data_IF_017533496872
#
_entry.id   IF_017533496872
#
_cell.length_a   1.000
_cell.length_b   1.000
_cell.length_c   1.000
_cell.angle_alpha   90.00
_cell.angle_beta   90.00
_cell.angle_gamma   90.00
#
_symmetry.space_group_name_H-M   'P 1'
#
loop_
_entity.id
_entity.type
_entity.pdbx_description
1 polymer ?
#
# COMPACT_ATOMS: atom_id res chain seq x y z
N UNK A 1 -19.10 -17.99 14.13
CA UNK A 1 -18.02 -17.34 14.17
C UNK A 1 -16.88 -17.98 12.84
N UNK A 2 -16.46 -17.16 11.80
CA UNK A 2 -15.44 -17.92 10.88
C UNK A 2 -14.20 -18.57 11.91
N UNK A 3 -13.90 -19.17 10.96
CA UNK A 3 -12.45 -19.94 11.72
C UNK A 3 -11.02 -18.74 12.16
N UNK A 4 -11.46 -17.49 11.41
CA UNK A 4 -10.53 -16.68 11.79
C UNK A 4 -11.23 -15.71 12.62
N UNK A 5 -12.23 -15.99 12.95
CA UNK A 5 -12.72 -14.96 14.29
C UNK A 5 -12.02 -15.98 15.81
N UNK A 6 -12.14 -17.16 15.64
CA UNK A 6 -11.39 -17.98 16.61
C UNK A 6 -10.37 -18.03 17.11
N UNK A 7 -9.22 -17.93 15.69
CA UNK A 7 -7.48 -17.59 16.05
C UNK A 7 -7.58 -16.17 16.51
N UNK A 8 -8.62 -15.13 16.11
CA UNK A 8 -7.40 -13.54 15.97
C UNK A 8 -8.47 -13.76 17.80
N UNK A 9 -8.78 -13.99 18.56
CA UNK A 9 -9.55 -14.17 19.93
C UNK A 9 -8.33 -14.59 20.61
N UNK A 10 -7.32 -15.39 20.52
CA UNK A 10 -6.22 -16.18 20.72
C UNK A 10 -4.89 -15.15 21.22
N UNK A 11 -5.07 -13.73 20.07
CA UNK A 11 -4.22 -13.01 19.84
C UNK A 11 -4.22 -12.25 21.19
N UNK A 12 -3.04 -12.35 22.10
CA UNK A 12 -2.98 -11.42 23.60
C UNK A 12 -2.95 -10.05 23.33
N UNK A 13 -1.97 -9.61 22.03
CA UNK A 13 -1.66 -7.81 22.15
C UNK A 13 -2.81 -7.67 21.76
N UNK A 14 -3.76 -6.51 22.09
CA UNK A 14 -5.03 -5.90 21.43
C UNK A 14 -4.85 -4.85 20.25
N UNK A 15 -4.01 -4.79 20.21
CA UNK A 15 -3.77 -3.40 18.84
C UNK A 15 -3.34 -4.48 17.84
N UNK A 16 -2.15 -5.44 17.91
CA UNK A 16 -2.03 -6.17 17.29
C UNK A 16 -3.35 -6.81 16.68
N UNK A 17 -3.97 -7.81 17.26
CA UNK A 17 -5.49 -8.55 17.28
C UNK A 17 -6.27 -7.98 16.57
N UNK A 18 -6.42 -6.09 16.96
CA UNK A 18 -7.28 -5.29 15.90
C UNK A 18 -6.56 -4.92 14.50
N UNK A 19 -5.23 -5.08 14.39
CA UNK A 19 -4.81 -4.79 13.31
C UNK A 19 -4.96 -6.28 12.20
N UNK A 20 -4.82 -7.07 12.75
CA UNK A 20 -5.21 -8.25 12.04
C UNK A 20 -6.59 -9.06 11.70
N UNK A 21 -7.22 -8.10 12.69
CA UNK A 21 -8.95 -8.05 12.57
C UNK A 21 -9.32 -7.13 11.03
N UNK A 22 -8.56 -5.95 11.50
CA UNK A 22 -9.20 -5.16 10.20
C UNK A 22 -8.14 -5.10 8.84
N UNK A 23 -6.80 -5.97 8.97
CA UNK A 23 -6.62 -6.60 7.49
C UNK A 23 -7.31 -7.62 6.97
N UNK A 24 -7.78 -8.54 7.79
CA UNK A 24 -8.77 -9.53 7.81
C UNK A 24 -9.85 -9.48 6.84
N UNK A 25 -10.97 -8.69 7.35
CA UNK A 25 -11.80 -8.02 6.96
C UNK A 25 -11.61 -7.27 5.55
N UNK A 26 -10.34 -6.94 5.58
CA UNK A 26 -10.33 -6.07 4.03
C UNK A 26 -9.69 -7.19 2.82
N UNK A 27 -9.10 -8.55 3.74
CA UNK A 27 -8.52 -9.38 2.43
C UNK A 27 -9.45 -10.00 1.96
N UNK A 28 -10.28 -10.75 2.87
CA UNK A 28 -11.00 -11.81 2.71
C UNK A 28 -11.99 -11.78 1.59
N UNK A 29 -12.58 -10.85 1.93
CA UNK A 29 -13.53 -10.80 0.47
C UNK A 29 -12.70 -10.56 -0.88
N UNK A 30 -11.72 -10.01 -1.13
CA UNK A 30 -10.87 -9.79 -2.39
C UNK A 30 -9.82 -11.30 -2.42
N UNK A 31 -9.63 -11.87 -1.76
CA UNK A 31 -9.16 -13.06 -1.97
C UNK A 31 -9.49 -14.37 -2.38
N UNK A 32 -10.84 -13.93 -1.39
CA UNK A 32 -11.44 -15.75 -1.25
C UNK A 32 -12.46 -15.62 -2.71
N UNK A 33 -12.70 -14.09 -2.95
CA UNK A 33 -13.83 -14.02 -4.10
C UNK A 33 -12.52 -14.34 -5.46
N UNK A 34 -11.34 -13.67 -5.38
CA UNK A 34 -10.43 -14.06 -6.45
C UNK A 34 -10.02 -15.69 -6.45
N UNK A 35 -9.62 -16.21 -5.68
CA UNK A 35 -9.01 -17.50 -5.44
C UNK A 35 -10.36 -18.47 -5.90
N UNK A 36 -11.41 -18.32 -5.64
CA UNK A 36 -12.74 -18.59 -6.20
C UNK A 36 -13.46 -18.85 -7.48
N UNK A 37 -12.50 -17.59 -8.51
CA UNK A 37 -12.89 -16.95 -9.65
C UNK A 37 -14.10 -16.25 -9.69
N UNK A 38 -14.52 -15.38 -8.76
CA UNK A 38 -15.38 -14.99 -8.57
C UNK A 38 -15.97 -13.52 -8.30
N UNK A 39 -14.67 -13.34 -8.06
CA UNK A 39 -14.09 -11.41 -7.65
C UNK A 39 -14.78 -10.46 -8.89
N UNK A 40 -14.83 -10.87 -10.33
CA UNK A 40 -15.58 -10.16 -11.33
C UNK A 40 -17.43 -10.37 -11.17
N UNK A 41 -17.24 -11.10 -10.20
CA UNK A 41 -18.73 -11.76 -10.11
C UNK A 41 -19.47 -11.37 -8.88
N UNK A 42 -18.16 -10.79 -7.61
CA UNK A 42 -18.95 -10.87 -6.25
C UNK A 42 -18.30 -8.91 -6.25
N UNK A 43 -17.77 -8.51 -6.95
CA UNK A 43 -17.22 -7.41 -5.77
C UNK A 43 -18.16 -6.28 -6.67
N UNK A 44 -18.44 -5.16 -5.73
CA UNK A 44 -19.10 -4.23 -6.74
C UNK A 44 -18.45 -3.18 -7.11
N UNK A 45 -18.77 -2.42 -8.62
CA UNK A 45 -17.93 -1.23 -9.16
C UNK A 45 -18.83 -0.32 -9.00
N UNK A 46 -18.30 0.50 -7.78
CA UNK A 46 -18.82 1.69 -6.88
C UNK A 46 -17.91 2.56 -8.00
N UNK A 47 -17.86 3.97 -7.82
CA UNK A 47 -17.11 4.95 -8.47
C UNK A 47 -18.10 6.44 -8.63
N UNK A 48 -17.54 7.53 -9.08
CA UNK A 48 -18.38 8.99 -8.84
C UNK A 48 -19.51 8.65 -9.29
N UNK A 49 -20.93 9.50 -8.57
CA UNK A 49 -22.55 9.39 -9.54
C UNK A 49 -21.99 10.20 -10.38
N UNK A 50 -22.80 9.86 -11.01
CA UNK A 50 -23.36 10.15 -12.51
C UNK A 50 -22.27 10.68 -13.70
N UNK A 51 -21.34 9.93 -13.43
CA UNK A 51 -20.22 9.76 -14.70
C UNK A 51 -20.74 8.02 -15.24
N UNK A 52 -21.53 7.69 -14.66
CA UNK A 52 -21.83 6.22 -15.08
C UNK A 52 -22.17 6.22 -16.62
N UNK A 53 -22.67 7.37 -17.47
CA UNK A 53 -23.40 7.24 -18.84
C UNK A 53 -22.34 7.40 -19.94
N UNK A 54 -21.20 7.50 -20.00
CA UNK A 54 -20.40 7.26 -20.95
C UNK A 54 -19.05 6.68 -21.29
N UNK A 55 -19.11 5.25 -21.85
CA UNK A 55 -17.69 4.84 -22.55
C UNK A 55 -17.28 3.20 -22.14
N UNK A 56 -17.35 2.29 -23.30
CA UNK A 56 -17.19 1.20 -23.22
C UNK A 56 -16.07 1.02 -22.77
N UNK A 57 -15.60 2.04 -21.97
CA UNK A 57 -14.12 1.62 -20.90
C UNK A 57 -14.27 2.09 -19.64
N UNK A 58 -16.04 1.24 -19.09
CA UNK A 58 -16.24 1.00 -17.48
C UNK A 58 -14.96 0.87 -16.63
N UNK A 59 -14.82 1.10 -15.72
CA UNK A 59 -13.99 1.63 -14.48
C UNK A 59 -13.86 -0.43 -13.76
N UNK A 60 -14.77 -0.72 -14.45
CA UNK A 60 -15.10 -2.41 -14.21
C UNK A 60 -13.68 -3.42 -14.72
N UNK A 61 -13.39 -2.90 -15.57
CA UNK A 61 -12.21 -3.10 -16.69
C UNK A 61 -10.79 -2.76 -15.67
N UNK A 62 -10.28 -2.27 -14.72
CA UNK A 62 -9.74 -1.88 -13.64
C UNK A 62 -9.50 -2.41 -12.37
N UNK A 63 -10.83 -1.80 -12.04
CA UNK A 63 -11.34 -1.65 -10.78
C UNK A 63 -10.62 -3.36 -10.05
N UNK A 64 -10.74 -4.51 -10.61
CA UNK A 64 -10.47 -6.10 -10.10
C UNK A 64 -9.27 -5.81 -9.95
N UNK A 65 -8.32 -5.71 -10.64
CA UNK A 65 -6.59 -5.23 -10.38
C UNK A 65 -6.47 -4.33 -9.53
N UNK A 66 -6.76 -2.96 -9.18
CA UNK A 66 -6.76 -1.83 -8.43
C UNK A 66 -6.88 -3.25 -7.08
N UNK A 67 -8.13 -3.45 -6.82
CA UNK A 67 -8.39 -4.06 -5.27
C UNK A 67 -7.20 -5.02 -4.92
N UNK A 68 -6.97 -5.74 -6.54
CA UNK A 68 -5.95 -6.93 -6.07
C UNK A 68 -4.75 -6.59 -5.92
N UNK A 69 -3.93 -5.51 -6.74
CA UNK A 69 -2.71 -5.39 -6.72
C UNK A 69 -2.41 -4.49 -5.18
N UNK A 70 -3.62 -3.35 -4.76
CA UNK A 70 -3.47 -2.38 -3.93
C UNK A 70 -3.18 -3.26 -2.46
N UNK A 71 -4.34 -4.11 -2.07
CA UNK A 71 -4.40 -5.32 -1.10
C UNK A 71 -3.05 -5.62 -0.73
N UNK A 72 -2.36 -6.48 -1.99
CA UNK A 72 -1.61 -7.03 -1.96
C UNK A 72 -0.10 -6.29 -1.48
N UNK A 73 -0.05 -5.50 -1.62
CA UNK A 73 1.12 -4.32 -1.48
C UNK A 73 1.32 -3.94 -0.13
N UNK A 74 -0.27 -3.88 0.63
CA UNK A 74 -0.39 -3.76 2.45
C UNK A 74 -0.27 -5.49 3.22
N UNK A 75 -0.45 -6.05 2.54
CA UNK A 75 -0.67 -7.41 2.92
C UNK A 75 0.74 -8.48 2.89
N UNK A 76 1.44 -8.13 2.04
CA UNK A 76 2.86 -8.98 1.93
C UNK A 76 3.93 -8.54 3.24
N UNK A 77 4.37 -7.36 3.57
CA UNK A 77 5.30 -7.88 5.16
C UNK A 77 4.46 -8.81 6.16
N UNK A 78 3.39 -8.72 6.51
CA UNK A 78 2.97 -9.61 6.71
C UNK A 78 3.07 -11.36 6.69
N UNK A 79 2.53 -11.39 5.54
CA UNK A 79 2.64 -13.14 4.67
C UNK A 79 4.32 -13.45 4.68
N UNK A 80 5.04 -12.41 4.17
CA UNK A 80 6.67 -12.67 4.22
C UNK A 80 7.49 -13.42 5.44
N UNK A 81 6.57 -12.90 6.87
CA UNK A 81 7.16 -13.44 7.84
C UNK A 81 6.74 -14.92 8.15
N UNK A 82 5.51 -15.56 6.98
CA UNK A 82 6.13 -16.78 7.28
C UNK A 82 5.29 -17.50 8.10
N UNK A 83 4.83 -18.94 7.71
CA UNK A 83 3.75 -19.43 8.79
C UNK A 83 4.83 -19.60 10.19
N UNK A 84 3.97 -19.85 11.08
CA UNK A 84 4.15 -19.82 12.85
C UNK A 84 3.39 -20.58 13.77
N UNK A 85 3.70 -20.90 14.68
CA UNK A 85 3.07 -21.51 15.67
C UNK A 85 2.43 -20.57 16.46
N UNK A 86 1.21 -21.46 16.68
CA UNK A 86 0.06 -20.39 17.37
C UNK A 86 -1.13 -19.68 16.65
N UNK A 87 -2.13 -19.11 17.27
CA UNK A 87 -3.29 -18.60 15.83
C UNK A 87 -3.22 -17.76 15.05
N UNK A 88 -2.13 -16.86 15.51
CA UNK A 88 -1.52 -15.66 14.41
C UNK A 88 -0.85 -16.82 13.30
N UNK A 89 -0.01 -17.59 13.25
CA UNK A 89 0.62 -17.84 12.17
C UNK A 89 0.19 -19.12 11.97
N UNK A 90 -1.21 -19.99 12.40
CA UNK A 90 -1.97 -20.78 11.64
C UNK A 90 -3.12 -19.65 10.66
N UNK A 91 -3.26 -18.51 11.23
CA UNK A 91 -4.29 -17.65 10.49
C UNK A 91 -3.38 -16.86 8.84
N UNK A 92 -2.22 -16.68 9.32
CA UNK A 92 -1.03 -16.31 8.31
C UNK A 92 -0.76 -17.39 7.33
N UNK A 93 -0.95 -18.80 7.80
CA UNK A 93 -0.51 -19.73 6.86
C UNK A 93 -1.97 -19.64 6.24
N UNK A 94 -3.00 -19.65 6.47
CA UNK A 94 -4.27 -19.75 5.53
C UNK A 94 -4.39 -18.62 4.26
N UNK A 95 -3.99 -17.32 4.79
CA UNK A 95 -3.70 -16.09 4.01
C UNK A 95 -2.58 -16.07 3.08
N UNK A 96 -1.66 -16.87 3.71
CA UNK A 96 -0.42 -17.51 2.60
C UNK A 96 -1.25 -18.12 1.29
N UNK A 97 -1.51 -18.99 1.97
CA UNK A 97 -2.05 -19.93 0.58
C UNK A 97 -3.05 -19.65 -0.65
N UNK A 98 -4.09 -18.98 -0.02
CA UNK A 98 -5.05 -18.17 0.25
C UNK A 98 -4.63 -17.33 -0.97
N UNK A 99 -3.30 -16.06 -0.56
CA UNK A 99 -2.94 -15.06 -1.88
C UNK A 99 -2.47 -15.98 -2.92
N UNK A 100 -1.86 -16.96 -2.93
CA UNK A 100 -0.90 -17.67 -3.88
C UNK A 100 -1.62 -18.22 -5.24
N UNK A 101 -3.30 -19.03 -4.27
CA UNK A 101 -4.28 -18.98 -5.41
C UNK A 101 -4.59 -18.15 -5.95
N UNK A 102 -4.55 -17.09 -5.50
CA UNK A 102 -5.76 -15.97 -5.92
C UNK A 102 -4.77 -15.21 -6.87
N UNK A 103 -3.42 -14.83 -6.42
CA UNK A 103 -2.28 -15.06 -7.52
C UNK A 103 -2.11 -15.13 -8.99
N UNK A 104 -2.28 -17.27 -8.34
CA UNK A 104 -2.39 -17.69 -9.61
C UNK A 104 -3.76 -17.53 -10.71
N UNK A 105 -4.64 -17.50 -9.65
CA UNK A 105 -5.85 -16.79 -10.84
C UNK A 105 -5.84 -15.64 -11.11
N UNK A 106 -5.46 -14.60 -10.42
CA UNK A 106 -4.98 -13.49 -11.18
C UNK A 106 -4.22 -13.21 -12.73
N UNK A 107 -3.44 -14.64 -12.81
CA UNK A 107 -2.27 -14.24 -13.72
C UNK A 107 -2.67 -15.40 -14.98
N UNK A 108 -3.21 -16.50 -14.85
CA UNK A 108 -4.25 -17.14 -15.43
C UNK A 108 -4.60 -17.21 -16.09
N UNK A 109 -4.60 -16.90 -17.81
CA UNK A 109 -5.29 -16.75 -18.92
C UNK A 109 -6.63 -17.75 -19.10
N UNK A 110 -6.53 -18.72 -18.41
CA UNK A 110 -8.05 -19.44 -18.73
C UNK A 110 -9.01 -19.28 -17.82
N UNK A 111 -8.21 -18.17 -16.39
CA UNK A 111 -8.79 -18.22 -15.17
C UNK A 111 -10.56 -17.50 -15.53
N UNK A 112 -11.30 -17.20 -15.56
CA UNK A 112 -12.51 -16.44 -15.43
C UNK A 112 -12.55 -15.20 -14.84
N UNK A 113 -11.20 -15.16 -13.88
CA UNK A 113 -10.88 -14.10 -13.16
C UNK A 113 -9.39 -13.62 -13.61
N UNK A 114 -9.20 -13.56 -14.73
CA UNK A 114 -7.80 -13.54 -15.33
C UNK A 114 -7.78 -12.30 -15.08
N UNK A 115 -7.14 -11.05 -14.33
CA UNK A 115 -6.77 -9.54 -14.39
C UNK A 115 -6.50 -9.05 -15.66
N UNK A 116 -6.88 -7.73 -15.83
CA UNK A 116 -6.73 -6.95 -16.61
C UNK A 116 -5.00 -6.41 -16.91
N UNK A 117 -3.77 -6.85 -17.41
CA UNK A 117 -2.61 -6.46 -17.35
C UNK A 117 -2.96 -5.80 -18.81
N UNK A 118 -2.69 -5.53 -19.68
CA UNK A 118 -2.81 -5.34 -20.90
C UNK A 118 -3.58 -3.90 -21.56
N UNK A 119 -5.00 -4.16 -21.07
CA UNK A 119 -5.91 -2.87 -22.15
C UNK A 119 -6.10 -2.18 -21.30
N UNK A 120 -6.29 -0.55 -21.71
CA UNK A 120 -6.23 0.71 -20.99
C UNK A 120 -5.11 1.58 -20.46
N UNK A 121 -4.79 2.69 -20.20
CA UNK A 121 -3.28 2.81 -19.93
C UNK A 121 -3.23 2.46 -17.72
N UNK A 122 -4.11 2.55 -17.88
CA UNK A 122 -4.80 1.76 -16.12
C UNK A 122 -3.58 1.02 -15.48
N UNK A 123 -3.70 -0.37 -16.09
CA UNK A 123 -2.97 -1.85 -16.05
C UNK A 123 -1.37 -1.30 -15.54
N UNK A 124 -0.42 -0.38 -15.82
CA UNK A 124 0.68 -0.14 -15.23
C UNK A 124 0.52 0.16 -13.58
N UNK A 125 0.07 1.10 -13.33
CA UNK A 125 -0.36 1.46 -12.04
C UNK A 125 -0.74 0.29 -10.75
N UNK A 126 -1.67 -0.55 -11.40
CA UNK A 126 -2.21 -1.86 -10.00
C UNK A 126 -1.06 -2.55 -10.54
N UNK A 127 -0.78 -3.17 -11.52
CA UNK A 127 0.33 -3.98 -11.60
C UNK A 127 1.58 -3.76 -10.98
N UNK A 128 1.58 -2.04 -10.90
CA UNK A 128 3.47 -1.86 -9.77
C UNK A 128 2.80 -2.39 -8.16
N UNK A 129 1.74 -1.98 -7.71
CA UNK A 129 1.63 -2.71 -6.25
C UNK A 129 1.43 -3.85 -5.95
N UNK A 130 1.26 -4.28 -7.53
CA UNK A 130 1.34 -5.98 -7.89
C UNK A 130 2.97 -6.35 -7.39
N UNK A 131 4.11 -5.74 -7.91
CA UNK A 131 5.10 -5.77 -8.21
C UNK A 131 5.68 -5.33 -6.58
N UNK A 132 4.91 -3.90 -6.15
CA UNK A 132 5.52 -3.78 -4.83
C UNK A 132 5.44 -5.04 -3.50
N UNK A 133 4.64 -5.34 -3.89
CA UNK A 133 3.97 -6.79 -2.71
C UNK A 133 5.07 -7.75 -2.78
N UNK A 134 5.39 -7.86 -3.87
CA UNK A 134 6.59 -9.40 -4.69
C UNK A 134 7.84 -8.86 -3.57
N UNK A 135 8.28 -7.51 -4.06
CA UNK A 135 9.78 -6.48 -3.50
C UNK A 135 9.88 -6.88 -1.95
N UNK A 136 8.13 -6.77 -1.30
CA UNK A 136 8.30 -6.54 -0.02
C UNK A 136 8.13 -8.53 0.45
N UNK A 137 7.49 -8.94 -0.54
CA UNK A 137 7.51 -10.66 -0.08
C UNK A 137 8.37 -11.70 -0.96
N UNK A 138 9.18 -11.73 -1.39
CA UNK A 138 10.13 -11.92 -2.50
C UNK A 138 9.70 -13.68 -2.68
N UNK A 139 10.01 -14.03 -0.88
CA UNK A 139 9.99 -15.40 -0.52
C UNK A 139 8.47 -15.86 -0.83
N UNK A 140 7.63 -15.54 0.04
CA UNK A 140 6.16 -15.88 0.21
C UNK A 140 5.68 -15.46 -1.18
N UNK A 141 5.76 -14.73 -1.98
CA UNK A 141 5.02 -13.74 -3.21
C UNK A 141 5.68 -14.48 -4.55
N UNK A 142 6.60 -14.70 -4.64
CA UNK A 142 7.54 -15.25 -5.88
C UNK A 142 7.85 -16.64 -5.58
N UNK A 143 9.36 -16.42 -4.99
CA UNK A 143 9.71 -17.55 -4.93
C UNK A 143 9.73 -19.11 -4.39
N UNK A 144 8.35 -19.45 -3.69
CA UNK A 144 7.37 -20.77 -3.17
C UNK A 144 6.26 -20.38 -4.69
N UNK A 145 6.14 -19.50 -5.27
CA UNK A 145 4.87 -20.08 -6.48
C UNK A 145 5.44 -21.05 -7.25
N UNK A 146 4.44 -21.93 -8.00
CA UNK A 146 4.94 -23.08 -8.89
C UNK A 146 5.65 -21.93 -9.99
N UNK A 147 6.56 -22.58 -10.90
CA UNK A 147 7.24 -22.23 -12.08
C UNK A 147 5.63 -22.16 -13.15
N UNK A 148 4.88 -22.30 -12.93
CA UNK A 148 3.87 -21.59 -13.99
C UNK A 148 3.52 -20.35 -13.72
N UNK A 149 3.31 -20.71 -12.33
CA UNK A 149 2.50 -19.19 -11.65
C UNK A 149 3.74 -18.37 -11.59
N UNK A 150 4.94 -18.47 -11.72
CA UNK A 150 6.45 -17.37 -11.43
C UNK A 150 6.52 -17.30 -13.34
N UNK A 151 5.87 -17.47 -14.23
CA UNK A 151 6.25 -17.04 -15.42
C UNK A 151 4.75 -16.40 -16.13
N UNK A 152 3.62 -16.78 -15.50
CA UNK A 152 2.38 -15.73 -15.86
C UNK A 152 2.50 -14.49 -14.92
N UNK A 153 3.02 -14.19 -13.52
CA UNK A 153 3.72 -12.75 -12.73
C UNK A 153 4.36 -12.22 -13.98
N UNK A 154 5.59 -12.96 -14.25
CA UNK A 154 6.16 -11.98 -14.80
C UNK A 154 5.84 -11.46 -16.12
N UNK A 155 5.42 -12.47 -17.30
CA UNK A 155 4.32 -11.90 -18.19
C UNK A 155 3.20 -10.89 -17.82
N UNK A 156 2.76 -11.06 -17.34
CA UNK A 156 2.00 -9.80 -16.54
C UNK A 156 2.70 -8.51 -16.29
N UNK A 157 3.84 -8.43 -15.45
CA UNK A 157 4.34 -7.48 -15.28
C UNK A 157 4.85 -6.93 -16.28
N UNK A 158 5.96 -7.27 -17.35
CA UNK A 158 6.22 -7.38 -18.88
C UNK A 158 5.05 -6.42 -19.68
N UNK A 159 3.57 -7.07 -19.67
CA UNK A 159 2.65 -6.43 -20.56
C UNK A 159 2.08 -5.34 -20.34
N UNK A 160 2.69 -4.30 -19.11
CA UNK A 160 2.77 -3.15 -19.10
C UNK A 160 3.68 -2.36 -19.96
N UNK A 161 4.80 -2.87 -20.26
CA UNK A 161 5.58 -2.35 -21.40
C UNK A 161 5.42 -1.19 -22.44
N UNK A 162 3.95 -1.64 -23.07
CA UNK A 162 3.28 -1.55 -24.30
C UNK A 162 3.15 0.24 -23.95
N UNK A 163 3.07 0.27 -22.65
CA UNK A 163 1.91 1.72 -22.22
C UNK A 163 2.95 3.32 -21.85
N UNK A 164 2.94 4.19 -22.17
CA UNK A 164 3.60 4.96 -21.64
C UNK A 164 3.19 5.36 -20.89
N UNK A 165 3.95 5.80 -19.09
CA UNK A 165 3.43 5.93 -18.45
C UNK A 165 3.33 7.82 -18.57
N UNK A 166 2.37 8.39 -17.60
CA UNK A 166 1.70 10.01 -17.32
C UNK A 166 3.12 10.51 -16.91
N UNK A 167 3.38 11.67 -16.94
CA UNK A 167 4.63 11.81 -16.66
C UNK A 167 4.16 12.81 -15.29
N UNK A 168 4.74 12.13 -14.49
CA UNK A 168 4.05 12.34 -12.25
C UNK A 168 5.11 11.01 -12.28
N UNK A 169 3.83 10.76 -11.27
CA UNK A 169 4.01 9.61 -9.96
C UNK A 169 4.62 7.89 -11.08
N UNK A 170 3.66 8.07 -12.33
CA UNK A 170 3.55 7.19 -13.19
C UNK A 170 4.93 6.44 -13.45
N UNK A 171 5.66 7.26 -13.57
CA UNK A 171 7.41 7.03 -13.71
C UNK A 171 7.61 6.34 -12.60
N UNK A 172 7.32 6.20 -11.41
CA UNK A 172 7.80 5.43 -10.52
C UNK A 172 6.50 3.98 -10.78
N UNK A 173 5.63 3.64 -10.96
CA UNK A 173 5.21 2.39 -11.12
C UNK A 173 5.86 1.87 -12.04
N UNK A 174 6.09 2.60 -13.68
CA UNK A 174 6.82 1.64 -14.32
C UNK A 174 8.38 1.22 -14.03
N UNK A 175 9.26 1.85 -12.59
CA UNK A 175 10.13 1.77 -12.05
C UNK A 175 10.21 0.64 -11.32
N UNK A 176 9.04 0.74 -10.15
CA UNK A 176 9.01 -0.67 -9.65
C UNK A 176 8.35 -2.07 -10.62
N UNK A 177 7.94 -1.59 -11.58
CA UNK A 177 7.42 -2.62 -11.92
C UNK A 177 9.04 -3.22 -12.51
N UNK A 178 10.38 -2.64 -13.13
CA UNK A 178 11.49 -3.33 -13.81
C UNK A 178 12.17 -3.61 -12.34
N UNK A 179 12.07 -3.04 -10.70
CA UNK A 179 12.75 -3.61 -10.32
C UNK A 179 11.77 -4.59 -9.08
N UNK A 180 11.08 -4.98 -9.52
CA UNK A 180 10.65 -6.15 -9.27
C UNK A 180 10.73 -7.46 -10.49
N UNK A 181 11.13 -7.23 -11.83
CA UNK A 181 11.38 -8.00 -12.76
C UNK A 181 13.07 -8.41 -12.55
N UNK A 182 13.89 -7.12 -11.92
CA UNK A 182 14.88 -7.60 -11.57
C UNK A 182 15.32 -8.27 -10.40
N UNK A 183 14.81 -8.11 -9.34
CA UNK A 183 14.54 -8.90 -8.23
C UNK A 183 14.02 -10.94 -8.41
N UNK A 184 13.78 -10.29 -9.61
CA UNK A 184 12.97 -12.21 -10.11
C UNK A 184 14.13 -12.15 -10.77
N UNK A 185 15.00 -12.11 -11.21
CA UNK A 185 16.09 -12.75 -12.08
C UNK A 185 15.11 -12.68 -13.86
N UNK A 186 14.51 -12.18 -13.95
CA UNK A 186 13.72 -11.54 -15.23
C UNK A 186 14.40 -10.44 -15.98
N UNK A 187 14.08 -10.67 -17.46
CA UNK A 187 14.64 -9.36 -18.18
C UNK A 187 13.98 -7.65 -17.54
N UNK A 188 15.00 -6.93 -17.29
CA UNK A 188 14.48 -5.80 -16.57
C UNK A 188 14.88 -4.72 -17.27
N UNK A 189 14.27 -3.48 -17.55
CA UNK A 189 14.54 -2.24 -18.09
C UNK A 189 15.36 -1.19 -17.21
N UNK A 190 16.47 -1.39 -16.65
CA UNK A 190 17.22 0.01 -16.55
C UNK A 190 17.11 1.36 -17.06
N UNK A 191 16.66 1.45 -17.55
CA UNK A 191 16.57 2.63 -18.35
C UNK A 191 14.99 3.33 -17.61
N UNK A 192 14.09 2.87 -17.59
CA UNK A 192 12.75 3.46 -16.70
C UNK A 192 13.31 3.54 -15.54
N UNK A 193 13.93 3.06 -14.64
CA UNK A 193 14.28 3.01 -13.32
C UNK A 193 15.41 4.42 -13.21
N UNK A 194 16.14 4.45 -14.29
CA UNK A 194 16.92 5.66 -13.86
C UNK A 194 16.02 6.95 -14.61
N UNK A 195 15.43 6.87 -15.49
CA UNK A 195 14.61 8.03 -15.76
C UNK A 195 13.52 8.59 -14.53
N UNK A 196 13.12 7.61 -14.02
CA UNK A 196 11.95 8.00 -12.95
C UNK A 196 13.00 8.37 -11.59
N UNK A 197 14.11 8.19 -11.35
CA UNK A 197 15.25 8.55 -10.35
C UNK A 197 15.57 10.02 -10.23
N UNK A 198 16.45 10.34 -11.64
CA UNK A 198 16.74 11.57 -11.89
C UNK A 198 15.49 12.27 -12.70
N UNK A 199 14.20 11.72 -12.53
CA UNK A 199 12.85 12.95 -12.71
C UNK A 199 12.35 13.30 -11.55
N UNK A 200 12.94 12.50 -10.35
CA UNK A 200 12.23 12.70 -8.89
C UNK A 200 13.09 13.22 -8.34
N UNK A 201 14.41 13.49 -8.56
CA UNK A 201 15.37 14.62 -8.05
C UNK A 201 14.80 15.38 -8.58
N UNK A 202 14.88 16.03 -9.39
CA UNK A 202 14.46 17.09 -10.24
C UNK A 202 12.62 17.82 -9.70
N UNK A 203 11.98 16.85 -9.15
CA UNK A 203 11.14 16.99 -8.71
C UNK A 203 10.71 17.33 -7.24
N UNK A 204 12.08 17.13 -6.30
CA UNK A 204 12.22 17.31 -5.11
C UNK A 204 11.94 18.94 -4.77
N UNK A 205 11.45 19.42 -3.78
CA UNK A 205 10.77 21.01 -3.72
C UNK A 205 11.42 21.28 -2.55
N UNK A 206 11.66 20.59 -1.58
CA UNK A 206 12.40 20.40 -0.39
C UNK A 206 11.68 20.18 0.65
N UNK A 207 12.14 20.00 1.91
CA UNK A 207 11.67 19.29 3.14
C UNK A 207 10.83 18.56 2.81
N UNK A 208 11.42 16.96 2.28
CA UNK A 208 10.94 15.83 1.89
C UNK A 208 9.10 16.14 1.16
N UNK A 209 9.33 16.83 0.41
CA UNK A 209 8.08 16.87 -0.28
C UNK A 209 8.69 16.67 -1.88
N UNK A 210 8.06 16.29 -2.90
CA UNK A 210 8.35 16.17 -4.37
C UNK A 210 6.45 16.67 -4.57
N UNK A 211 6.97 16.72 -6.07
CA UNK A 211 6.05 17.52 -6.87
C UNK A 211 5.55 16.37 -7.70
N UNK A 212 4.51 16.06 -7.68
CA UNK A 212 3.90 15.28 -8.58
C UNK A 212 3.71 15.44 -10.37
N UNK A 213 4.62 15.25 -11.25
CA UNK A 213 4.92 16.07 -12.61
C UNK A 213 5.02 17.42 -12.33
N UNK A 214 4.94 18.27 -13.29
CA UNK A 214 5.16 19.75 -12.94
C UNK A 214 5.10 20.64 -12.36
N UNK A 215 3.79 20.61 -12.00
CA UNK A 215 2.94 20.99 -10.29
C UNK A 215 3.37 20.23 -9.13
N UNK A 216 3.46 21.48 -8.18
CA UNK A 216 3.48 21.09 -6.98
C UNK A 216 1.87 20.62 -6.64
N UNK A 217 1.61 19.88 -6.26
CA UNK A 217 0.38 19.04 -5.75
C UNK A 217 0.22 18.77 -4.27
N UNK A 218 -0.34 19.95 -2.91
CA UNK A 218 -0.64 19.17 -1.70
C UNK A 218 -1.55 18.34 -1.72
N UNK A 219 -0.93 17.36 -2.12
CA UNK A 219 -2.12 15.78 -1.43
C UNK A 219 -1.39 14.86 -0.63
N UNK A 220 -1.51 13.66 -0.71
CA UNK A 220 -0.85 12.77 -0.52
C UNK A 220 -0.16 11.41 -1.28
N UNK A 221 -0.04 11.81 -2.45
CA UNK A 221 0.41 11.10 -3.52
C UNK A 221 2.00 10.74 -3.26
N UNK A 222 2.90 11.79 -1.87
CA UNK A 222 3.80 11.65 -1.82
C UNK A 222 3.86 10.44 -0.30
N UNK A 223 2.77 10.33 0.11
CA UNK A 223 2.66 8.96 1.02
C UNK A 223 2.21 8.02 0.55
N UNK A 224 1.66 7.86 -0.40
CA UNK A 224 0.68 6.70 -1.62
C UNK A 224 1.61 5.66 -2.50
N UNK A 225 2.48 6.69 -3.16
CA UNK A 225 3.39 6.41 -4.12
C UNK A 225 5.06 6.35 -3.81
N UNK A 226 5.24 8.50 -3.98
CA UNK A 226 6.34 8.61 -4.11
C UNK A 226 7.69 8.10 -3.08
N UNK A 227 7.76 8.79 -2.10
CA UNK A 227 8.04 7.98 -0.71
C UNK A 227 8.82 6.51 -1.06
N UNK A 228 7.52 5.61 -0.54
CA UNK A 228 7.67 4.38 -0.95
C UNK A 228 8.53 3.72 -1.60
N UNK A 229 7.92 4.21 -2.88
CA UNK A 229 8.58 3.08 -4.48
C UNK A 229 9.90 3.97 -4.29
N UNK A 230 10.41 4.97 -3.96
CA UNK A 230 11.84 5.49 -4.37
C UNK A 230 12.60 4.72 -3.31
N UNK A 231 11.79 4.54 -1.62
CA UNK A 231 12.46 3.18 -0.91
C UNK A 231 12.70 2.20 -1.40
N UNK A 232 11.56 1.48 -2.01
CA UNK A 232 11.41 0.03 -1.79
C UNK A 232 12.59 0.04 -3.54
N UNK A 233 12.29 0.92 -4.74
CA UNK A 233 13.04 0.85 -5.62
C UNK A 233 14.68 0.73 -5.57
N UNK A 234 15.53 1.99 -4.76
CA UNK A 234 16.51 2.30 -4.33
C UNK A 234 16.96 1.10 -3.32
N UNK A 235 16.39 0.03 -2.89
CA UNK A 235 16.74 -0.93 -1.77
C UNK A 235 17.10 -1.87 -2.65
N UNK A 236 15.97 -1.94 -3.69
CA UNK A 236 16.38 -3.30 -4.65
C UNK A 236 17.33 -3.24 -5.22
N UNK A 237 17.56 -1.84 -6.21
CA UNK A 237 18.51 -1.60 -7.77
C UNK A 237 19.97 -0.77 -7.03
N UNK A 238 19.68 -0.68 -6.03
CA UNK A 238 20.48 0.72 -6.19
C UNK A 238 22.05 0.65 -6.29
N UNK A 239 22.57 -0.69 -5.85
CA UNK A 239 23.56 -0.78 -5.66
C UNK A 239 24.42 -1.42 -7.82
N UNK A 240 23.19 -1.37 -8.49
CA UNK A 240 23.53 -1.62 -9.17
C UNK A 240 24.13 -0.80 -10.37
N UNK A 241 24.19 0.84 -10.50
CA UNK A 241 25.04 1.51 -10.97
C UNK A 241 25.82 3.00 -9.89
N UNK A 242 26.10 2.98 -10.05
CA UNK A 242 27.21 3.97 -8.80
C UNK A 242 26.68 5.44 -8.79
N UNK A 243 25.35 5.77 -9.91
CA UNK A 243 24.92 7.47 -9.29
C UNK A 243 23.68 6.77 -8.99
N UNK A 244 23.07 5.49 -8.73
CA UNK A 244 21.76 5.14 -8.17
C UNK A 244 22.19 4.82 -6.85
N UNK A 245 23.02 4.70 -6.49
CA UNK A 245 23.77 4.16 -4.99
C UNK A 245 24.10 5.64 -4.01
N UNK A 246 24.22 6.29 -5.06
CA UNK A 246 24.63 7.58 -4.16
C UNK A 246 23.34 8.40 -4.06
N UNK A 247 22.01 7.90 -4.34
CA UNK A 247 20.82 8.23 -4.36
C UNK A 247 19.85 7.72 -2.88
N UNK A 248 21.04 6.92 -2.47
CA UNK A 248 19.91 5.50 -1.12
C UNK A 248 20.08 6.65 -0.37
N UNK A 249 21.19 7.70 0.16
CA UNK A 249 20.80 7.62 1.77
C UNK A 249 20.11 9.39 1.56
N UNK A 250 20.03 9.84 0.58
CA UNK A 250 19.12 11.25 0.07
C UNK A 250 17.77 10.91 0.16
N UNK A 251 17.19 9.53 -0.47
CA UNK A 251 15.99 9.25 -0.64
C UNK A 251 15.23 8.76 0.82
N UNK A 252 16.26 7.90 1.63
CA UNK A 252 16.31 7.36 3.03
C UNK A 252 15.89 8.39 3.77
N UNK A 253 16.41 9.86 3.60
CA UNK A 253 16.11 10.79 4.99
C UNK A 253 15.24 11.56 4.64
N UNK A 254 14.91 11.58 3.34
CA UNK A 254 13.82 12.15 3.10
C UNK A 254 12.53 11.64 2.82
N UNK A 255 12.67 10.49 3.46
CA UNK A 255 11.05 9.62 3.53
C UNK A 255 11.39 9.29 4.89
N UNK A 256 12.33 9.81 5.56
CA UNK A 256 11.72 9.43 6.95
C UNK A 256 11.34 10.70 7.61
N UNK A 257 11.85 12.08 7.21
CA UNK A 257 11.38 13.14 7.36
C UNK A 257 9.68 13.24 7.03
N UNK A 258 9.70 12.93 5.72
CA UNK A 258 8.32 13.08 5.41
C UNK A 258 7.17 12.06 6.41
N UNK A 259 7.56 10.83 6.79
CA UNK A 259 7.02 9.99 7.93
C UNK A 259 6.73 10.63 8.97
N UNK A 260 7.86 11.62 9.61
CA UNK A 260 7.51 12.92 10.66
C UNK A 260 6.50 13.74 10.48
N UNK A 261 6.76 13.91 8.94
CA UNK A 261 5.38 15.03 9.20
C UNK A 261 4.24 14.26 9.18
N UNK A 262 3.88 13.23 8.21
CA UNK A 262 2.40 12.47 8.82
C UNK A 262 2.34 12.30 10.23
N UNK A 263 3.09 11.61 10.92
CA UNK A 263 2.66 11.04 12.42
C UNK A 263 2.56 13.10 13.15
N UNK A 264 3.02 13.82 12.78
CA UNK A 264 2.42 15.23 13.18
C UNK A 264 1.44 15.48 12.68
N UNK A 265 0.36 14.86 11.38
CA UNK A 265 -0.11 15.55 10.73
C UNK A 265 -1.81 14.51 11.32
N UNK A 266 -1.44 14.13 12.05
CA UNK A 266 -2.60 12.73 12.97
C UNK A 266 -2.98 13.80 14.11
N UNK A 267 -4.27 14.46 13.84
CA UNK A 267 -4.94 15.39 14.85
C UNK A 267 -4.72 14.20 16.20
N UNK A 268 -5.13 14.96 17.60
CA UNK A 268 -5.23 13.89 18.59
C UNK A 268 -6.85 13.33 18.57
N UNK A 269 -7.20 13.50 18.12
CA UNK A 269 -8.42 13.03 17.81
C UNK A 269 -8.57 11.21 16.48
N UNK A 270 -7.51 11.16 16.23
CA UNK A 270 -6.86 10.16 15.11
C UNK A 270 -7.79 10.53 13.76
N UNK A 271 -7.52 12.09 13.24
CA UNK A 271 -8.47 12.51 12.34
C UNK A 271 -6.76 13.36 11.36
N UNK A 272 -7.00 13.24 10.22
CA UNK A 272 -5.77 13.81 9.16
C UNK A 272 -6.75 15.03 8.06
N UNK A 273 -5.59 16.18 7.79
CA UNK A 273 -6.48 17.50 7.38
C UNK A 273 -7.12 16.24 5.90
N UNK A 274 -8.12 16.60 5.36
CA UNK A 274 -8.77 16.10 4.21
C UNK A 274 -8.57 17.26 3.00
N UNK A 275 -7.08 16.91 2.65
CA UNK A 275 -7.19 17.75 1.48
C UNK A 275 -6.09 17.45 0.52
N UNK A 276 -6.41 17.57 -0.79
CA UNK A 276 -6.01 17.48 -2.13
C UNK A 276 -7.06 16.61 -2.52
N UNK A 277 -6.53 15.75 -3.65
CA UNK A 277 -6.90 14.69 -4.43
C UNK A 277 -6.95 13.19 -4.12
N UNK A 278 -7.81 12.49 -3.91
CA UNK A 278 -7.33 10.89 -3.71
C UNK A 278 -7.66 10.92 -1.91
N UNK A 279 -8.69 11.40 -1.14
CA UNK A 279 -8.69 11.42 0.40
C UNK A 279 -9.77 10.13 -0.14
N UNK A 280 -10.08 9.71 -0.41
CA UNK A 280 -11.05 8.73 -0.31
C UNK A 280 -10.00 6.97 -0.37
N UNK A 281 -8.58 7.04 -0.36
CA UNK A 281 -7.86 6.16 -0.24
C UNK A 281 -7.73 5.81 1.45
N UNK A 282 -8.32 6.64 2.33
CA UNK A 282 -8.30 7.00 3.77
C UNK A 282 -7.10 6.57 4.19
N UNK A 283 -6.82 5.08 4.97
CA UNK A 283 -5.53 5.17 5.55
C UNK A 283 -4.29 4.78 4.51
N UNK A 284 -4.60 4.45 3.59
CA UNK A 284 -3.33 4.63 2.65
C UNK A 284 -2.52 6.03 2.79
N UNK A 285 -3.21 7.22 3.21
CA UNK A 285 -2.71 8.36 3.22
C UNK A 285 -1.10 7.75 4.23
N UNK A 286 -1.16 6.32 5.02
CA UNK A 286 -0.24 6.36 5.75
C UNK A 286 0.80 5.25 5.45
N UNK A 287 1.19 5.51 4.27
CA UNK A 287 1.74 4.43 3.65
C UNK A 287 3.73 4.55 3.73
N UNK A 288 3.45 5.61 3.67
CA UNK A 288 5.09 6.10 3.61
C UNK A 288 5.50 6.26 5.61
N UNK A 289 4.77 6.60 6.77
CA UNK A 289 5.07 6.28 7.86
C UNK A 289 5.10 5.05 8.49
N UNK A 290 3.82 4.20 7.78
CA UNK A 290 4.00 2.74 7.76
C UNK A 290 4.89 2.16 6.95
N UNK A 291 5.52 2.04 6.37
CA UNK A 291 7.04 1.82 5.88
C UNK A 291 8.11 1.70 6.42
N UNK A 292 8.27 3.21 7.26
CA UNK A 292 9.50 3.99 7.73
C UNK A 292 9.40 2.99 8.74
N UNK A 293 8.46 3.03 9.66
CA UNK A 293 8.04 1.97 11.04
C UNK A 293 8.42 0.66 10.77
N UNK A 294 8.03 -0.33 9.46
CA UNK A 294 8.62 -1.43 9.10
C UNK A 294 9.89 -1.49 9.07
N UNK A 295 10.76 -0.60 8.21
CA UNK A 295 12.08 -1.02 8.11
C UNK A 295 13.03 -0.13 9.45
N UNK A 296 12.53 0.19 10.70
CA UNK A 296 12.62 0.95 11.91
C UNK A 296 14.01 1.45 11.60
N UNK A 297 12.97 3.15 11.02
CA UNK A 297 14.06 3.96 10.22
C UNK A 297 13.17 5.11 10.70
N UNK A 298 12.14 5.31 11.59
CA UNK A 298 11.78 6.23 12.25
C UNK A 298 12.96 7.28 12.69
N UNK A 299 12.27 8.65 12.71
CA UNK A 299 13.03 9.83 13.45
C UNK A 299 13.26 9.35 14.49
N UNK A 300 14.33 9.81 15.10
CA UNK A 300 15.00 9.53 16.65
C UNK A 300 13.82 10.28 17.94
N UNK A 301 12.95 11.60 17.22
CA UNK A 301 11.91 12.03 17.58
C UNK A 301 10.76 11.33 18.40
N UNK A 302 10.43 10.14 17.32
CA UNK A 302 9.63 9.02 17.40
C UNK A 302 9.75 7.77 18.19
N UNK A 303 8.77 7.77 18.91
CA UNK A 303 8.80 6.35 19.47
C UNK A 303 8.32 5.15 18.64
N UNK A 304 8.45 4.43 18.75
CA UNK A 304 7.81 3.18 17.61
C UNK A 304 6.45 2.77 18.22
N UNK A 305 6.31 3.00 19.32
CA UNK A 305 4.95 2.23 19.94
C UNK A 305 4.20 3.82 20.05
N UNK A 306 4.96 4.99 20.13
CA UNK A 306 3.66 6.67 19.73
C UNK A 306 3.04 6.32 18.07
N UNK A 307 4.30 5.63 17.37
CA UNK A 307 3.46 5.98 15.92
C UNK A 307 2.03 4.56 15.72
N UNK A 308 2.43 3.47 16.53
CA UNK A 308 1.25 2.65 16.51
C UNK A 308 0.05 2.96 16.65
N UNK A 309 0.27 3.84 18.13
CA UNK A 309 -0.82 4.43 18.99
C UNK A 309 -1.69 5.37 18.22
N UNK A 310 -0.97 6.01 17.33
CA UNK A 310 -1.51 7.25 16.19
C UNK A 310 -1.63 6.45 15.04
N UNK A 311 -1.56 5.51 14.59
CA UNK A 311 -2.14 4.67 13.35
C UNK A 311 -2.99 3.53 13.81
N UNK A 312 -3.32 3.31 15.12
CA UNK A 312 -4.48 2.88 15.30
C UNK A 312 -5.83 3.69 15.78
N UNK A 313 -5.13 4.88 16.45
CA UNK A 313 -6.54 6.23 16.47
C UNK A 313 -6.73 6.51 14.89
N UNK A 314 -6.23 6.51 14.18
CA UNK A 314 -6.42 6.72 12.95
C UNK A 314 -7.06 5.56 12.07
N UNK A 315 -6.90 4.35 11.85
CA UNK A 315 -7.59 3.01 11.53
C UNK A 315 -9.12 3.11 12.39
N UNK A 316 -9.04 3.53 13.67
CA UNK A 316 -10.51 3.42 14.28
C UNK A 316 -11.69 4.31 13.98
N UNK A 317 -10.97 5.85 13.46
CA UNK A 317 -11.67 6.50 13.02
C UNK A 317 -12.52 6.52 11.76
N UNK A 318 -11.43 6.10 11.11
CA UNK A 318 -11.56 5.78 9.35
C UNK A 318 -12.19 4.31 9.04
N UNK A 319 -11.99 3.09 9.74
CA UNK A 319 -12.41 2.00 9.17
C UNK A 319 -13.56 1.58 9.88
N UNK A 320 -13.73 2.17 11.06
CA UNK A 320 -15.11 1.53 11.76
C UNK A 320 -16.13 2.84 11.79
N UNK A 321 -15.89 3.40 11.45
CA UNK A 321 -17.53 4.67 10.55
C UNK A 321 -18.27 3.81 10.13
N UNK A 322 -19.85 3.53 10.41
CA UNK A 322 -20.42 2.95 9.90
C UNK A 322 -20.28 3.89 8.56
N UNK A 323 -20.98 2.67 7.26
CA UNK A 323 -20.96 3.04 6.12
C UNK A 323 -19.36 2.86 5.25
N UNK A 324 -18.65 2.63 6.11
CA UNK A 324 -17.20 2.42 5.55
C UNK A 324 -17.05 1.36 4.57
N UNK A 325 -18.14 -0.20 5.22
CA UNK A 325 -18.00 -1.47 4.80
C UNK A 325 -19.43 -1.85 4.32
N UNK A 326 -19.59 -2.22 3.11
CA UNK A 326 -21.37 -2.83 2.57
C UNK A 326 -21.94 -3.96 3.70
N UNK A 327 -22.54 -4.25 3.13
CA UNK A 327 -23.64 -5.44 4.24
C UNK A 327 -22.34 -6.86 3.46
N UNK A 328 -21.65 -6.61 2.89
CA UNK A 328 -21.02 -7.92 1.92
C UNK A 328 -19.47 -7.44 2.39
N UNK A 329 -18.83 -6.62 2.98
CA UNK A 329 -17.91 -6.55 3.42
C UNK A 329 -16.70 -5.66 2.42
N UNK A 330 -17.77 -5.48 1.84
CA UNK A 330 -16.62 -4.64 0.56
C UNK A 330 -16.93 -2.43 1.09
N UNK A 331 -14.97 -2.24 0.87
CA UNK A 331 -14.81 -0.90 1.09
C UNK A 331 -15.95 -0.18 0.11
N UNK A 332 -16.72 1.05 0.73
CA UNK A 332 -17.55 1.89 0.31
C UNK A 332 -16.64 2.73 -0.25
N UNK A 333 -16.93 4.20 -1.12
CA UNK A 333 -16.28 5.06 -1.46
C UNK A 333 -16.62 6.37 -0.47
N UNK A 334 -15.28 7.15 0.26
CA UNK A 334 -15.35 8.59 1.22
C UNK A 334 -13.79 8.03 2.41
N UNK A 335 -13.99 9.00 3.51
CA UNK A 335 -12.86 9.67 3.88
C UNK A 335 -13.38 8.40 5.35
N UNK A 336 -14.81 9.36 5.79
CA UNK A 336 -15.82 8.63 7.12
C UNK A 336 -16.72 7.82 6.83
N UNK A 337 -16.93 6.37 6.76
CA UNK A 337 -18.29 6.73 6.64
C UNK A 337 -18.94 6.49 4.55
N UNK A 338 -19.67 5.84 3.93
CA UNK A 338 -20.09 6.13 2.39
C UNK A 338 -20.22 7.82 2.10
N UNK A 339 -19.05 8.19 1.81
CA UNK A 339 -19.64 9.83 1.14
C UNK A 339 -19.07 9.91 -0.73
N UNK A 340 -19.74 9.05 -1.48
CA UNK A 340 -19.23 8.88 -3.07
C UNK A 340 -19.07 10.37 -4.09
N UNK A 341 -19.70 11.16 -3.60
CA UNK A 341 -19.20 12.54 -3.94
C UNK A 341 -17.87 13.04 -4.18
N UNK A 342 -17.06 12.29 -2.94
CA UNK A 342 -15.41 12.53 -2.58
C UNK A 342 -15.06 11.74 -3.50
N UNK A 343 -15.36 10.75 -4.53
CA UNK A 343 -14.64 10.18 -5.75
C UNK A 343 -14.23 11.30 -7.10
N UNK A 344 -12.76 11.32 -7.09
CA UNK A 344 -12.75 11.56 -8.53
C UNK A 344 -12.77 10.60 -9.73
N UNK A 345 -12.80 10.90 -10.90
CA UNK A 345 -13.36 10.06 -11.68
C UNK A 345 -12.57 8.91 -12.14
N UNK A 346 -11.31 8.65 -11.59
CA UNK A 346 -10.71 7.44 -12.35
C UNK A 346 -10.99 6.56 -10.38
N UNK A 347 -11.97 7.24 -9.53
CA UNK A 347 -12.21 6.23 -8.73
C UNK A 347 -12.80 5.43 -8.59
N UNK A 348 -12.37 4.00 -8.12
CA UNK A 348 -13.63 3.07 -7.98
C UNK A 348 -13.30 2.11 -6.61
N UNK A 349 -14.30 1.17 -6.23
CA UNK A 349 -14.37 0.56 -5.36
C UNK A 349 -12.89 -0.07 -4.98
N UNK A 350 -12.47 -1.02 -6.20
CA UNK A 350 -10.83 -1.17 -6.21
C UNK A 350 -9.86 -0.18 -5.84
N UNK A 351 -9.97 0.94 -6.13
CA UNK A 351 -9.10 1.98 -5.81
C UNK A 351 -8.83 1.98 -4.04
N UNK A 352 -10.12 1.31 -3.49
CA UNK A 352 -9.83 1.96 -1.92
C UNK A 352 -9.00 1.19 -1.64
N UNK A 353 -9.31 -0.13 -1.67
CA UNK A 353 -7.53 -1.15 -1.18
C UNK A 353 -6.18 -0.41 -1.06
N UNK A 354 -5.90 0.82 -1.68
CA UNK A 354 -4.94 1.77 -0.84
C UNK A 354 -4.64 1.40 0.63
N UNK A 355 -6.09 1.73 1.20
CA UNK A 355 -5.98 1.56 2.50
C UNK A 355 -5.40 0.55 3.29
N UNK A 356 -4.89 -0.77 2.97
CA UNK A 356 -4.33 -1.53 3.42
C UNK A 356 -2.94 -1.21 3.22
N UNK A 357 -2.40 -0.21 2.92
CA UNK A 357 -1.22 0.11 2.95
C UNK A 357 -0.48 0.45 4.13
N UNK A 358 -1.49 0.86 5.12
CA UNK A 358 -1.50 1.39 6.95
C UNK A 358 -1.05 0.20 7.73
N UNK A 359 -1.04 -1.19 7.02
CA UNK A 359 -0.98 -2.51 7.95
C UNK A 359 0.16 -3.35 7.61
N UNK A 360 2.09 -2.42 6.90
CA UNK A 360 2.98 -2.85 6.57
C UNK A 360 3.73 -3.08 7.59
N UNK A 361 3.48 -2.81 9.24
CA UNK A 361 4.17 -2.94 10.44
C UNK A 361 3.75 -4.21 10.76
N UNK A 362 2.69 -4.76 10.14
CA UNK A 362 2.66 -6.55 10.96
C UNK A 362 3.16 -7.30 10.16
N UNK A 363 4.85 -6.98 9.51
CA UNK A 363 5.33 -7.82 9.40
C UNK A 363 6.57 -7.67 10.28
N UNK A 364 6.44 -6.70 11.51
CA UNK A 364 7.24 -6.98 12.54
C UNK A 364 6.93 -7.21 13.69
N UNK A 365 7.57 -8.90 14.35
CA UNK A 365 7.61 -10.03 15.15
C UNK A 365 6.87 -9.42 16.59
N UNK A 366 5.70 -9.98 16.81
CA UNK A 366 5.00 -9.35 18.51
C UNK A 366 6.00 -8.88 19.38
N UNK A 367 7.02 -8.79 19.94
CA UNK A 367 8.27 -8.24 20.49
C UNK A 367 8.89 -7.05 20.18
N UNK A 368 8.45 -6.63 18.79
CA UNK A 368 9.33 -5.57 18.33
C UNK A 368 8.50 -4.49 18.92
N UNK A 369 9.46 -3.66 20.00
CA UNK A 369 9.25 -2.31 20.23
C UNK A 369 7.94 -1.35 19.85
N UNK A 370 7.33 -0.99 18.11
CA UNK A 370 6.42 -0.61 17.77
C UNK A 370 5.08 -1.70 18.37
N UNK A 371 5.51 -2.80 18.97
CA UNK A 371 4.45 -3.19 19.27
C UNK A 371 3.90 -3.52 20.70
N UNK A 372 4.66 -3.24 21.50
CA UNK A 372 5.21 -2.46 23.09
C UNK A 372 4.86 -1.45 23.93
N UNK A 373 4.11 -1.75 25.10
CA UNK A 373 4.04 -0.12 25.46
C UNK A 373 2.95 0.39 25.07
N UNK A 374 2.82 1.79 25.79
CA UNK A 374 1.90 2.74 24.64
C UNK A 374 2.62 4.23 24.94
N UNK A 375 2.26 4.96 23.97
CA UNK A 375 2.48 6.11 24.01
C UNK A 375 1.76 7.57 23.26
N UNK A 376 1.24 8.45 24.02
CA UNK A 376 0.80 9.77 23.07
C UNK A 376 1.81 10.20 22.08
N UNK A 377 1.48 10.46 20.55
CA UNK A 377 1.85 11.26 19.97
C UNK A 377 1.91 12.79 19.86
N UNK A 378 2.89 13.08 18.70
CA UNK A 378 3.00 14.59 19.02
C UNK A 378 1.91 15.49 19.02
N UNK A 379 0.77 15.45 18.34
CA UNK A 379 -0.13 16.23 18.13
C UNK A 379 -1.19 15.85 19.57
N UNK A 380 -1.07 15.12 20.38
CA UNK A 380 -1.46 14.60 21.90
C UNK A 380 -0.94 15.42 22.59
N UNK A 381 0.60 15.18 22.74
CA UNK A 381 1.89 15.85 23.71
C UNK A 381 1.25 17.32 23.09
N UNK A 382 1.33 17.73 22.42
CA UNK A 382 0.90 19.33 22.02
C UNK A 382 -0.07 19.91 22.61
N UNK A 383 -1.35 19.16 22.13
CA UNK A 383 -2.77 19.90 22.85
C UNK A 383 -3.12 20.24 23.87
N UNK A 384 -2.40 18.87 24.51
CA UNK A 384 -2.11 18.66 26.43
C UNK A 384 -1.41 19.56 27.04
N UNK A 385 -0.45 20.56 26.16
CA UNK A 385 0.45 21.44 26.99
C UNK A 385 1.88 20.58 27.35
N UNK A 386 2.61 19.39 27.32
CA UNK A 386 3.50 19.22 27.25
C UNK A 386 4.18 19.48 26.23
N UNK A 387 5.95 19.12 27.38
CA UNK A 387 7.05 20.03 26.14
C UNK A 387 7.51 18.63 25.38
N UNK A 388 7.61 19.18 24.33
CA UNK A 388 8.36 18.47 23.52
C UNK A 388 9.05 19.48 22.65
N UNK A 389 10.21 19.05 21.72
CA UNK A 389 11.33 19.63 21.25
C UNK A 389 10.55 20.40 19.96
N UNK A 390 11.03 21.13 19.16
CA UNK A 390 10.41 21.55 18.19
C UNK A 390 10.64 21.38 17.10
N UNK A 391 9.93 20.97 15.77
CA UNK A 391 9.95 20.40 14.74
C UNK A 391 10.97 21.40 13.90
N UNK A 392 11.75 20.57 13.00
CA UNK A 392 13.15 21.48 11.75
C UNK A 392 12.64 20.90 11.01
N UNK A 393 12.82 21.67 9.82
CA UNK A 393 12.56 21.31 8.01
C UNK A 393 14.54 20.51 8.00
N UNK A 394 14.41 19.46 7.04
CA UNK A 394 15.16 18.62 6.37
C UNK A 394 16.14 19.98 5.16
N UNK A 395 17.50 20.71 5.71
CA UNK A 395 18.00 20.88 4.75
C UNK A 395 19.45 20.28 4.02
N UNK A 396 19.01 20.06 3.25
CA UNK A 396 20.01 19.42 1.92
C UNK A 396 18.90 18.90 0.49
#
# INVERSE_FOLDING_TARGET
MSDDQHLLAQINNADRCYWLQMLCKLASPVLQALANQQLRASMPVEGKPGEWEWDEYSRSQFSHLEAFGRLLAGLAPWLETGPDTGAEGELRHAYIELTRKALDMATEPASADFLNFSEGSQPIVDTAYVAEAILRAPNELYAKLEPRVQQNVIKALQMTRSRKPVYNNWLLFSATIEAALFRMGAEWDPMRIDFALKQFQQWYVGDAHYKDGVEFHWDYYNSYVIHPMLVDIIETVGDQYHDWKALKEPIIQRARRYATILERLISPEGTIPVIGRSVTYRTGTMHALSQIALQHRLDETLQPAQVRCALTALMKRMLEAPGTFDEHGWLQIGVCGHQAVLAEEYISTGSLYLSSLIFLPLGLPEQDPFWQGSAPWTAQKIWNGEAIAIDHALYG
#
